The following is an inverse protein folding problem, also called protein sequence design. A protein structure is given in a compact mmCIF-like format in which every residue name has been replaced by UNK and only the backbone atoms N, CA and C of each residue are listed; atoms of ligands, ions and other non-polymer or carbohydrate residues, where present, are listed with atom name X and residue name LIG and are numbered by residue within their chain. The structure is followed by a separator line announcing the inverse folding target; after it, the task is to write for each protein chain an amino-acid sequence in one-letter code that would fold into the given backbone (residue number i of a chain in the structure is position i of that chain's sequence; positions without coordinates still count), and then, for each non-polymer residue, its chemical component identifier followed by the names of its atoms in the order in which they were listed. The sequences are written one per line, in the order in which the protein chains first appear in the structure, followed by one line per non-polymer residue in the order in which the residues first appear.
data_IF_525728784126
#
_entry.id   IF_525728784126
#
_cell.length_a   1.000
_cell.length_b   1.000
_cell.length_c   1.000
_cell.angle_alpha   90.00
_cell.angle_beta   90.00
_cell.angle_gamma   90.00
#
_symmetry.space_group_name_H-M   'P 1'
#
loop_
_entity.id
_entity.type
_entity.pdbx_description
1 polymer ?
#
# COMPACT_ATOMS: atom_id res chain seq x y z
N UNK A 1 2.40 -0.28 1.58
CA UNK A 1 1.83 0.55 2.96
C UNK A 1 1.75 0.07 4.59
N UNK A 2 2.03 0.03 5.50
CA UNK A 2 2.06 -0.82 6.81
C UNK A 2 1.03 -0.21 7.52
N UNK A 3 0.01 -0.39 8.32
CA UNK A 3 -0.92 0.02 9.25
C UNK A 3 -0.54 -0.77 10.54
N UNK A 4 -0.60 0.21 11.73
CA UNK A 4 -0.73 -0.39 13.13
C UNK A 4 -1.46 0.14 13.61
N UNK A 5 -2.79 -1.22 14.14
CA UNK A 5 -3.78 -1.09 15.19
C UNK A 5 -3.85 -1.38 15.91
N UNK A 6 -3.52 0.09 16.97
CA UNK A 6 -3.26 -0.07 18.47
C UNK A 6 -4.39 0.58 19.31
N UNK A 7 -5.01 0.17 20.75
CA UNK A 7 -5.79 0.15 21.33
C UNK A 7 -7.32 -0.17 21.42
N UNK A 8 -7.21 -0.98 21.12
CA UNK A 8 -7.96 -2.39 21.08
C UNK A 8 -8.10 -2.86 22.66
N UNK A 9 -8.27 -2.93 23.78
CA UNK A 9 -8.36 -3.01 25.07
C UNK A 9 -8.68 -4.67 25.43
N UNK A 10 -9.63 -5.01 24.80
CA UNK A 10 -9.89 -6.44 25.16
C UNK A 10 -10.47 -7.34 24.14
N UNK A 11 -10.29 -8.33 23.78
CA UNK A 11 -10.93 -9.15 22.74
C UNK A 11 -11.94 -9.59 22.43
N UNK A 12 -12.93 -8.47 23.03
CA UNK A 12 -14.19 -8.40 22.40
C UNK A 12 -14.70 -7.05 21.14
N UNK A 13 -13.61 -6.32 21.37
CA UNK A 13 -13.74 -4.97 20.91
C UNK A 13 -12.95 -5.00 18.99
N UNK A 14 -13.79 -4.43 18.47
CA UNK A 14 -13.94 -5.21 16.93
C UNK A 14 -13.34 -3.50 16.31
N UNK A 15 -12.51 -3.41 15.10
CA UNK A 15 -12.33 -2.43 14.63
C UNK A 15 -12.78 -2.58 12.86
N UNK A 16 -13.37 -1.71 12.54
CA UNK A 16 -13.88 -1.72 11.10
C UNK A 16 -12.71 -0.96 10.27
N UNK A 17 -11.76 -1.19 9.29
CA UNK A 17 -11.85 -0.61 8.13
C UNK A 17 -11.94 -0.46 6.79
N UNK A 18 -11.87 0.66 6.20
CA UNK A 18 -12.44 0.88 4.85
C UNK A 18 -10.83 1.83 4.30
N UNK A 19 -11.32 1.25 2.92
CA UNK A 19 -9.71 1.51 2.02
C UNK A 19 -10.60 1.98 1.13
N UNK A 20 -9.80 3.03 0.61
CA UNK A 20 -10.48 4.02 -0.50
C UNK A 20 -12.25 4.69 -0.20
N UNK A 21 -12.57 4.46 0.82
CA UNK A 21 -13.98 4.89 1.23
C UNK A 21 -14.66 3.96 1.10
N UNK A 22 -14.53 2.17 1.05
CA UNK A 22 -15.32 0.90 0.49
C UNK A 22 -14.51 0.33 1.91
N UNK A 23 -15.94 -0.43 2.76
CA UNK A 23 -15.47 -1.12 3.56
C UNK A 23 -15.30 -2.47 3.14
N UNK A 24 -13.44 -2.58 3.78
CA UNK A 24 -12.75 -4.19 3.61
C UNK A 24 -13.16 -5.17 4.87
N UNK A 25 -13.12 -6.38 4.22
CA UNK A 25 -12.84 -7.89 4.76
C UNK A 25 -11.37 -7.73 4.55
N UNK A 26 -10.75 -7.54 5.94
CA UNK A 26 -9.06 -7.69 6.09
C UNK A 26 -9.00 -9.74 5.81
N UNK A 27 -9.62 -10.34 6.12
CA UNK A 27 -9.27 -11.95 5.61
C UNK A 27 -9.52 -11.76 4.20
N UNK A 28 -10.79 -11.24 3.60
CA UNK A 28 -10.66 -11.39 2.18
C UNK A 28 -9.32 -10.51 1.02
N UNK A 29 -9.10 -9.56 1.88
CA UNK A 29 -7.72 -9.29 1.41
C UNK A 29 -6.44 -10.37 1.55
N UNK A 30 -6.36 -10.80 2.74
CA UNK A 30 -5.16 -11.78 3.34
C UNK A 30 -5.30 -13.08 2.50
N UNK A 31 -6.62 -13.33 1.88
CA UNK A 31 -6.81 -14.36 0.97
C UNK A 31 -6.04 -14.32 -0.40
N UNK A 32 -6.42 -13.30 -0.88
CA UNK A 32 -6.33 -12.80 -2.02
C UNK A 32 -4.42 -11.88 -2.34
N UNK A 33 -3.92 -12.12 -1.15
CA UNK A 33 -2.43 -11.66 -0.95
C UNK A 33 -2.34 -10.15 -1.46
N UNK A 34 -3.29 -9.78 -1.13
CA UNK A 34 -3.51 -7.84 -1.12
C UNK A 34 -3.11 -7.53 0.37
N UNK A 35 -3.27 -8.24 1.49
CA UNK A 35 -2.93 -7.75 2.82
C UNK A 35 -2.22 -8.54 3.46
N UNK A 36 -0.92 -8.88 4.48
CA UNK A 36 -0.05 -9.46 4.42
C UNK A 36 -0.42 -9.13 6.39
N UNK A 37 -0.39 -10.08 7.37
CA UNK A 37 -0.32 -9.78 8.73
C UNK A 37 1.75 -9.86 9.01
N UNK A 38 1.53 -8.86 9.55
CA UNK A 38 3.32 -9.14 9.52
C UNK A 38 3.46 -8.64 11.55
N UNK A 39 3.59 -9.77 11.90
CA UNK A 39 3.81 -10.34 13.88
C UNK A 39 5.31 -8.94 13.87
N UNK A 40 4.32 -7.87 15.12
CA UNK A 40 5.79 -7.36 15.61
C UNK A 40 5.82 -8.28 16.86
N UNK A 41 7.03 -8.84 16.88
CA UNK A 41 8.20 -8.95 18.19
C UNK A 41 9.15 -8.14 17.47
N UNK A 42 9.91 -7.64 17.97
CA UNK A 42 10.73 -6.58 16.65
C UNK A 42 11.87 -7.40 17.13
N UNK A 43 12.54 -8.21 15.98
CA UNK A 43 13.93 -8.24 15.42
C UNK A 43 14.25 -7.84 14.20
N UNK A 44 15.44 -7.03 14.09
CA UNK A 44 16.27 -6.71 12.41
C UNK A 44 16.33 -7.84 12.00
N UNK A 45 15.64 -7.39 10.54
CA UNK A 45 15.73 -8.05 9.32
C UNK A 45 14.88 -9.09 9.05
N UNK A 46 13.71 -9.62 8.72
CA UNK A 46 12.87 -10.02 7.32
C UNK A 46 12.89 -12.01 7.79
N UNK A 47 12.38 -11.92 9.04
CA UNK A 47 11.68 -13.09 9.13
C UNK A 47 10.04 -13.29 9.75
N UNK A 48 8.91 -13.89 8.75
CA UNK A 48 7.50 -13.76 9.32
C UNK A 48 7.71 -14.89 10.43
N UNK A 49 6.90 -14.73 11.49
CA UNK A 49 6.63 -15.32 12.25
C UNK A 49 5.05 -15.73 12.76
N UNK A 50 4.15 -16.45 11.74
CA UNK A 50 2.63 -16.58 12.94
C UNK A 50 3.21 -17.79 14.21
N UNK A 51 2.38 -16.17 15.47
CA UNK A 51 2.51 -16.90 16.24
C UNK A 51 0.99 -16.24 17.09
N UNK A 52 0.34 -17.44 17.12
CA UNK A 52 -1.11 -17.50 17.49
C UNK A 52 -0.93 -17.66 19.19
N UNK A 53 -0.84 -16.02 19.71
CA UNK A 53 -1.02 -15.70 21.52
C UNK A 53 -2.17 -15.48 21.37
N UNK A 54 -2.72 -15.42 22.81
CA UNK A 54 -3.98 -14.97 23.29
C UNK A 54 -3.86 -13.39 23.68
N UNK A 55 -2.74 -12.64 23.62
CA UNK A 55 -1.89 -10.99 23.62
C UNK A 55 -2.01 -10.89 22.34
N UNK A 56 -2.04 -11.44 21.60
CA UNK A 56 -2.19 -10.71 19.77
C UNK A 56 -3.33 -10.39 19.30
N UNK A 57 -3.00 -9.28 18.86
CA UNK A 57 -4.18 -8.99 17.70
C UNK A 57 -4.32 -9.74 16.37
N UNK A 58 -5.30 -10.10 16.56
CA UNK A 58 -5.77 -11.18 15.77
C UNK A 58 -6.86 -10.37 14.60
N UNK A 59 -7.04 -10.97 13.28
CA UNK A 59 -8.07 -10.57 12.33
C UNK A 59 -9.00 -11.94 12.40
N UNK A 60 -10.20 -11.79 12.69
CA UNK A 60 -11.09 -12.72 12.93
C UNK A 60 -12.00 -13.02 11.34
N UNK A 61 -12.73 -14.62 12.01
CA UNK A 61 -13.47 -14.97 10.67
C UNK A 61 -14.06 -14.31 9.97
N UNK A 62 -14.69 -12.60 10.49
CA UNK A 62 -15.49 -12.03 9.76
C UNK A 62 -14.83 -10.94 9.19
N UNK A 63 -13.07 -11.22 9.03
CA UNK A 63 -12.14 -9.89 8.80
C UNK A 63 -12.15 -8.81 9.60
N UNK A 64 -12.39 -8.67 10.89
CA UNK A 64 -12.29 -7.33 11.75
C UNK A 64 -10.90 -7.74 12.52
N UNK A 65 -10.24 -6.16 12.48
CA UNK A 65 -8.86 -6.57 13.71
C UNK A 65 -9.60 -6.52 14.83
N UNK A 66 -9.19 -7.30 15.97
CA UNK A 66 -9.36 -7.55 17.54
C UNK A 66 -8.50 -7.22 18.25
N UNK A 67 -8.94 -6.47 19.53
CA UNK A 67 -8.18 -5.90 20.41
C UNK A 67 -7.47 -6.53 20.76
N UNK A 68 -5.79 -6.16 21.36
CA UNK A 68 -4.64 -6.69 22.03
C UNK A 68 -5.09 -6.86 24.13
N UNK A 69 -5.12 -7.86 24.40
CA UNK A 69 -4.89 -7.92 26.10
C UNK A 69 -4.24 -7.36 26.87
N UNK A 70 -3.33 -6.72 25.94
CA UNK A 70 -2.14 -6.38 26.99
C UNK A 70 -1.60 -5.18 26.98
N UNK A 71 -1.25 -4.49 28.06
CA UNK A 71 -0.70 -3.17 28.55
C UNK A 71 0.47 -3.05 28.21
N UNK A 72 1.00 -3.69 27.16
CA UNK A 72 2.88 -3.30 26.67
C UNK A 72 2.41 -2.41 24.82
N UNK A 73 3.10 -1.15 25.78
CA UNK A 73 3.41 -0.34 23.90
C UNK A 73 3.70 -0.93 22.88
N UNK A 74 4.36 -2.60 23.20
CA UNK A 74 5.29 -2.83 21.98
C UNK A 74 4.11 -4.05 21.43
N UNK A 75 3.15 -4.20 21.38
CA UNK A 75 2.30 -5.35 21.33
C UNK A 75 1.27 -4.44 20.08
N UNK A 76 1.28 -5.14 18.98
CA UNK A 76 0.99 -4.31 17.90
C UNK A 76 0.44 -5.14 16.90
N UNK A 77 -0.44 -5.05 16.29
CA UNK A 77 -1.17 -5.99 14.70
C UNK A 77 -0.59 -5.25 13.77
N UNK A 78 0.33 -5.28 12.93
CA UNK A 78 1.09 -4.72 11.87
C UNK A 78 0.15 -5.20 10.67
N UNK A 79 -0.14 -4.57 9.56
CA UNK A 79 -0.85 -4.97 8.49
C UNK A 79 0.09 -4.17 7.13
N UNK A 80 0.23 -4.65 6.61
CA UNK A 80 0.95 -4.83 5.35
C UNK A 80 0.25 -5.16 4.33
N UNK A 81 0.14 -3.34 3.39
CA UNK A 81 -0.93 -3.73 1.98
C UNK A 81 -0.39 -3.73 0.74
N UNK A 82 -0.76 -4.62 0.15
CA UNK A 82 0.18 -4.73 -0.98
C UNK A 82 -0.61 -4.17 -2.22
N UNK A 83 -1.61 -3.17 -1.85
CA UNK A 83 -2.50 -2.50 -2.77
C UNK A 83 -2.43 -1.03 -2.63
N UNK A 84 -2.99 -0.08 -3.90
CA UNK A 84 -2.85 1.02 -3.62
C UNK A 84 -3.74 1.48 -2.64
N UNK A 85 -3.23 2.55 -1.24
CA UNK A 85 -4.48 3.16 -0.73
C UNK A 85 -4.25 4.56 -0.98
N UNK A 86 -5.43 5.31 -1.46
CA UNK A 86 -5.65 6.90 -1.40
C UNK A 86 -6.20 7.12 0.03
N UNK A 87 -7.20 6.19 0.64
CA UNK A 87 -7.57 6.75 1.98
C UNK A 87 -7.40 5.46 2.62
N UNK A 88 -7.63 5.76 4.29
CA UNK A 88 -7.19 4.69 5.10
C UNK A 88 -8.44 5.32 6.24
N UNK A 89 -9.35 4.41 6.31
CA UNK A 89 -10.27 4.86 7.75
C UNK A 89 -10.47 3.49 9.05
N UNK A 90 -10.13 3.90 10.42
CA UNK A 90 -9.81 2.58 11.11
C UNK A 90 -11.08 3.55 12.04
N UNK A 91 -11.97 2.44 12.42
CA UNK A 91 -12.97 2.74 13.84
C UNK A 91 -12.79 1.71 14.41
N UNK A 92 -12.43 1.92 15.66
CA UNK A 92 -12.75 1.31 16.66
C UNK A 92 -13.69 0.86 17.32
N UNK A 93 -14.57 0.12 17.67
CA UNK A 93 -15.93 -0.41 17.86
C UNK A 93 -15.36 -0.50 19.82
N UNK A 94 -15.06 -0.13 20.60
CA UNK A 94 -14.91 -0.86 21.91
C UNK A 94 -15.73 0.37 22.65
N UNK A 95 -15.48 -0.44 24.42
CA UNK A 95 -16.11 0.64 25.11
C UNK A 95 -15.22 1.53 25.69
N UNK A 96 -16.11 2.59 26.72
CA UNK A 96 -15.68 3.57 27.15
C UNK A 96 -14.34 3.81 27.62
N UNK A 97 -13.33 4.67 27.45
CA UNK A 97 -12.23 4.79 27.91
C UNK A 97 -10.82 4.53 27.28
N UNK A 98 -11.02 4.31 25.88
CA UNK A 98 -9.67 3.12 25.10
C UNK A 98 -9.55 4.28 23.98
N UNK A 99 -8.29 4.83 23.65
CA UNK A 99 -7.83 5.48 22.45
C UNK A 99 -7.11 4.70 21.58
N UNK A 100 -7.33 4.89 20.24
CA UNK A 100 -6.40 3.53 19.26
C UNK A 100 -5.52 5.13 18.72
N UNK A 101 -4.30 4.28 19.13
CA UNK A 101 -3.06 4.56 18.45
C UNK A 101 -2.90 4.03 17.21
N UNK A 102 -2.51 4.82 16.20
CA UNK A 102 -2.40 4.33 14.76
C UNK A 102 -1.06 5.06 14.05
N UNK A 103 -0.01 3.65 13.84
CA UNK A 103 1.25 4.20 13.52
C UNK A 103 1.01 3.40 11.93
N UNK A 104 0.81 4.20 10.60
CA UNK A 104 1.00 4.53 8.98
C UNK A 104 2.59 4.63 9.14
N UNK A 105 3.05 3.67 8.44
CA UNK A 105 4.22 3.25 7.74
C UNK A 105 4.09 3.17 5.91
N UNK A 106 4.50 4.27 5.06
CA UNK A 106 3.79 4.21 4.31
C UNK A 106 5.25 3.46 3.48
N UNK A 107 5.73 1.94 2.96
CA UNK A 107 7.00 1.75 2.19
C UNK A 107 7.58 3.08 1.49
N UNK A 108 8.85 3.14 1.30
CA UNK A 108 9.40 4.47 0.35
C UNK A 108 9.39 4.00 -1.44
N UNK A 109 8.55 3.40 -1.48
CA UNK A 109 8.46 2.70 -3.20
C UNK A 109 7.96 4.05 -3.86
N UNK A 110 8.94 4.54 -4.62
CA UNK A 110 8.77 5.97 -5.41
C UNK A 110 7.63 4.97 -6.59
N UNK A 111 6.31 5.51 -6.65
CA UNK A 111 6.00 5.57 -8.12
C UNK A 111 6.55 5.41 -9.06
N UNK A 112 7.15 4.12 -9.75
CA UNK A 112 7.86 4.23 -10.95
C UNK A 112 6.06 4.88 -11.92
N UNK A 113 6.45 6.31 -12.36
CA UNK A 113 5.88 6.74 -13.31
C UNK A 113 5.99 6.85 -14.75
N UNK A 114 5.42 6.93 -15.58
CA UNK A 114 6.30 6.81 -17.31
C UNK A 114 5.90 8.64 -18.08
N UNK A 115 6.14 9.20 -18.99
CA UNK A 115 5.18 9.46 -19.82
C UNK A 115 4.36 8.90 -20.54
N UNK A 116 3.49 9.65 -21.47
CA UNK A 116 2.49 9.13 -22.57
C UNK A 116 3.91 8.63 -23.58
N UNK A 117 3.24 7.90 -24.26
CA UNK A 117 3.51 7.19 -25.33
C UNK A 117 5.12 6.47 -25.05
N UNK A 118 5.40 6.25 -23.78
CA UNK A 118 6.60 5.31 -23.13
C UNK A 118 6.16 3.84 -23.55
N UNK A 119 7.19 3.14 -24.52
CA UNK A 119 6.81 1.56 -24.66
C UNK A 119 7.21 0.99 -23.22
N UNK A 120 6.30 0.03 -23.01
CA UNK A 120 6.83 -0.95 -21.90
C UNK A 120 6.05 -2.38 -22.45
N UNK A 121 7.47 -3.22 -22.43
CA UNK A 121 7.94 -4.34 -23.14
C UNK A 121 6.80 -5.54 -22.39
N UNK A 122 5.70 -6.10 -23.00
CA UNK A 122 4.95 -7.29 -22.52
C UNK A 122 4.66 -8.62 -23.04
N UNK A 123 4.63 -9.27 -22.54
CA UNK A 123 4.47 -11.00 -23.25
C UNK A 123 3.88 -11.21 -24.57
N UNK A 124 3.36 -9.74 -25.01
CA UNK A 124 2.70 -9.63 -26.44
C UNK A 124 3.93 -8.60 -27.18
N UNK A 125 4.70 -8.27 -26.53
CA UNK A 125 5.93 -7.35 -27.87
C UNK A 125 5.52 -5.89 -26.87
N UNK A 126 5.98 -4.51 -26.98
CA UNK A 126 5.78 -3.28 -27.15
C UNK A 126 4.39 -2.95 -27.22
N UNK A 127 4.22 -2.62 -25.69
CA UNK A 127 3.18 -1.79 -25.66
C UNK A 127 3.16 -0.19 -25.12
N UNK A 128 2.16 0.80 -25.70
CA UNK A 128 2.87 2.05 -24.58
C UNK A 128 1.91 2.22 -23.56
N UNK A 129 2.53 2.92 -22.85
CA UNK A 129 1.89 2.67 -21.61
C UNK A 129 0.20 3.51 -20.84
N UNK A 130 -0.29 4.27 -22.04
CA UNK A 130 -1.56 4.29 -21.95
C UNK A 130 -2.11 3.16 -22.47
N UNK A 131 -2.17 2.48 -22.89
CA UNK A 131 -2.77 0.97 -23.04
C UNK A 131 -2.57 -0.16 -22.80
N UNK A 132 -1.49 -0.19 -21.52
CA UNK A 132 -1.11 -0.95 -20.33
C UNK A 132 -2.39 -1.24 -19.82
N UNK A 133 -3.01 -2.41 -18.90
CA UNK A 133 -4.33 -2.88 -18.46
C UNK A 133 -3.86 -2.87 -17.22
N UNK A 134 -4.49 -3.01 -16.35
CA UNK A 134 -4.42 -4.30 -15.08
C UNK A 134 -4.56 -5.95 -15.37
N UNK A 135 -3.33 -6.30 -15.06
CA UNK A 135 -3.32 -8.20 -15.52
C UNK A 135 -2.67 -8.65 -16.92
N UNK A 136 -1.87 -7.05 -17.80
CA UNK A 136 -1.30 -7.10 -18.48
C UNK A 136 0.39 -7.67 -18.28
N UNK A 137 0.67 -8.94 -18.67
CA UNK A 137 2.13 -9.16 -18.21
C UNK A 137 3.42 -8.40 -18.70
N UNK A 138 4.28 -7.98 -17.71
CA UNK A 138 5.12 -6.86 -18.15
C UNK A 138 6.80 -7.82 -18.11
N UNK A 139 7.08 -7.64 -18.55
CA UNK A 139 8.82 -7.61 -18.11
C UNK A 139 8.92 -7.13 -16.99
N UNK A 140 10.35 -7.51 -15.87
CA UNK A 140 10.20 -6.90 -15.16
C UNK A 140 12.22 -7.03 -15.30
N UNK A 141 13.12 -6.22 -15.04
CA UNK A 141 14.55 -6.56 -15.00
C UNK A 141 14.98 -8.03 -14.83
N UNK A 142 14.41 -8.34 -12.88
CA UNK A 142 14.90 -9.24 -12.22
C UNK A 142 13.97 -10.61 -11.81
N UNK A 143 13.21 -10.16 -12.40
CA UNK A 143 11.68 -11.03 -11.65
C UNK A 143 10.87 -11.65 -13.04
N UNK A 144 11.42 -11.55 -14.33
CA UNK A 144 10.46 -11.78 -15.42
C UNK A 144 9.31 -11.62 -15.53
N UNK A 145 8.50 -12.22 -15.78
CA UNK A 145 7.06 -12.00 -16.51
C UNK A 145 6.11 -11.39 -15.19
N UNK A 146 5.66 -10.08 -15.02
CA UNK A 146 4.78 -10.00 -13.51
C UNK A 146 3.42 -9.44 -14.15
N UNK A 147 2.18 -9.66 -13.60
CA UNK A 147 0.92 -8.93 -13.41
C UNK A 147 1.20 -7.68 -13.08
N UNK A 148 0.72 -6.59 -14.11
CA UNK A 148 0.59 -5.37 -13.14
C UNK A 148 -1.05 -5.28 -12.15
N UNK A 149 -0.72 -5.09 -11.42
CA UNK A 149 -1.38 -5.08 -10.73
C UNK A 149 -2.20 -3.51 -10.48
N UNK A 150 -2.02 -2.53 -10.80
CA UNK A 150 -2.38 -1.36 -10.67
C UNK A 150 -1.97 -0.22 -11.48
N UNK A 151 -2.47 0.33 -12.36
CA UNK A 151 -2.15 1.84 -13.23
C UNK A 151 -3.14 3.29 -12.40
N UNK A 152 -1.69 3.76 -12.24
CA UNK A 152 -1.83 5.23 -11.81
C UNK A 152 -2.04 6.44 -12.95
N UNK A 153 -2.91 7.24 -13.27
CA UNK A 153 -2.42 8.34 -14.08
C UNK A 153 -2.44 10.00 -12.87
N UNK A 154 -1.58 10.82 -13.54
CA UNK A 154 -1.74 11.79 -12.93
C UNK A 154 -1.70 13.21 -14.16
N UNK A 155 -2.76 14.02 -14.48
CA UNK A 155 -2.56 15.12 -15.34
C UNK A 155 -2.82 16.79 -15.08
N UNK A 156 -1.14 17.23 -14.77
CA UNK A 156 -0.73 17.98 -15.05
C UNK A 156 -0.97 18.95 -15.64
N UNK A 157 -1.88 20.24 -14.83
CA UNK A 157 -2.36 21.22 -15.83
C UNK A 157 -1.42 22.21 -16.00
N UNK A 158 -2.00 23.39 -16.70
CA UNK A 158 -0.98 24.25 -17.22
C UNK A 158 -0.98 25.36 -16.41
N UNK A 159 -2.08 25.77 -15.37
CA UNK A 159 -1.97 26.41 -14.44
C UNK A 159 -0.95 25.70 -13.25
N UNK A 160 -1.02 24.56 -13.15
CA UNK A 160 -0.18 23.81 -12.07
C UNK A 160 1.31 23.64 -12.30
N UNK A 161 2.09 24.24 -13.48
CA UNK A 161 3.14 24.02 -14.21
C UNK A 161 3.78 25.33 -14.37
N UNK A 162 2.70 26.48 -14.23
CA UNK A 162 2.52 27.61 -13.72
C UNK A 162 3.28 28.01 -12.55
N UNK A 163 2.43 27.63 -11.71
CA UNK A 163 2.98 27.85 -10.27
C UNK A 163 3.46 27.54 -9.89
N UNK A 164 4.15 26.14 -10.59
CA UNK A 164 5.23 25.46 -9.74
C UNK A 164 6.44 25.04 -10.79
N UNK A 165 7.38 26.24 -10.29
CA UNK A 165 8.18 25.68 -11.60
C UNK A 165 9.23 24.65 -11.33
N UNK A 166 8.98 23.78 -10.37
CA UNK A 166 9.93 22.49 -10.04
C UNK A 166 9.00 21.39 -11.15
N UNK A 167 7.69 21.15 -11.65
CA UNK A 167 7.33 20.70 -12.62
C UNK A 167 7.72 20.77 -14.00
N UNK A 168 8.33 21.86 -14.59
CA UNK A 168 8.11 22.52 -15.41
C UNK A 168 9.12 21.69 -16.11
N UNK A 169 8.74 20.78 -17.73
CA UNK A 169 9.63 20.22 -18.30
C UNK A 169 11.04 21.09 -18.87
N UNK A 170 12.14 20.06 -18.72
CA UNK A 170 13.74 20.94 -19.25
C UNK A 170 13.47 20.37 -20.81
N UNK A 171 13.56 21.29 -22.12
CA UNK A 171 13.76 21.31 -23.29
C UNK A 171 14.64 21.84 -23.91
N UNK A 172 15.57 20.30 -24.43
CA UNK A 172 16.84 20.23 -24.89
C UNK A 172 16.09 20.67 -26.32
N UNK A 173 17.19 21.58 -27.04
CA UNK A 173 16.79 21.64 -28.32
C UNK A 173 17.78 21.36 -29.60
N UNK A 174 17.27 20.95 -30.65
CA UNK A 174 18.94 20.87 -31.62
C UNK A 174 19.89 21.28 -31.28
N UNK A 175 20.96 20.69 -31.42
CA UNK A 175 22.41 21.33 -31.56
C UNK A 175 22.65 21.46 -29.57
N UNK A 176 21.63 21.13 -29.03
CA UNK A 176 22.09 21.46 -27.84
C UNK A 176 23.23 20.39 -26.83
N UNK A 177 23.23 19.62 -27.67
CA UNK A 177 24.04 17.98 -27.43
C UNK A 177 25.33 17.84 -28.12
N UNK A 178 25.39 19.04 -29.18
CA UNK A 178 26.71 18.36 -30.29
C UNK A 178 26.27 18.35 -31.32
N UNK A 179 27.19 18.56 -32.65
CA UNK A 179 26.62 18.02 -33.64
C UNK A 179 26.85 16.29 -33.54
N UNK A 180 25.62 15.64 -34.21
CA UNK A 180 25.69 14.36 -34.68
C UNK A 180 26.13 14.16 -36.31
#
# INVERSE_FOLDING_TARGET
MAVQIGGLSNSSETGDVTINGLDVNLQTLIDNGDALIVSSSLLPHGQINYISGANDGIIDSDGNARGMSSSSPLDQLVISFNIPITTLNIVGNGGSGNVLLLDIYLDDTVPICFTADTCILTSDGAKSIQNIQVGDLIITADNGLKPVRWIGSNKISRTRLESNHKLRPIRITAGALGHN
#
